data_IF_952844091171
#
_entry.id   IF_952844091171
#
_cell.length_a   1.000
_cell.length_b   1.000
_cell.length_c   1.000
_cell.angle_alpha   90.00
_cell.angle_beta   90.00
_cell.angle_gamma   90.00
#
_symmetry.space_group_name_H-M   'P 1'
#
loop_
_entity.id
_entity.type
_entity.pdbx_description
1 polymer ?
#
# COMPACT_ATOMS: atom_id res chain seq x y z
N UNK A 1 -10.35 12.71 -8.44
CA UNK A 1 -10.58 11.95 -7.88
C UNK A 1 -11.66 11.15 -8.32
N UNK A 2 -11.86 10.50 -9.64
CA UNK A 2 -12.89 9.67 -9.84
C UNK A 2 -12.43 8.23 -9.59
N UNK A 3 -13.20 7.00 -9.24
CA UNK A 3 -12.78 5.71 -9.44
C UNK A 3 -13.54 5.20 -10.93
N UNK A 4 -12.46 4.61 -11.82
CA UNK A 4 -12.72 4.10 -13.31
C UNK A 4 -13.04 2.50 -12.22
N UNK A 5 -14.02 1.75 -13.00
CA UNK A 5 -13.34 0.42 -12.44
C UNK A 5 -12.79 -0.29 -13.53
N UNK A 6 -12.49 -0.20 -14.48
CA UNK A 6 -11.22 -0.41 -15.30
C UNK A 6 -9.79 0.26 -15.23
N UNK A 7 -10.11 1.36 -14.69
CA UNK A 7 -8.41 2.31 -14.56
C UNK A 7 -7.73 2.71 -13.59
N UNK A 8 -9.46 2.22 -12.52
CA UNK A 8 -8.39 2.83 -10.92
C UNK A 8 -8.84 4.18 -10.43
N UNK A 9 -8.22 4.79 -9.57
CA UNK A 9 -8.26 5.85 -8.80
C UNK A 9 -7.89 6.58 -10.03
N UNK A 10 -8.28 8.05 -10.56
CA UNK A 10 -7.69 8.80 -11.17
C UNK A 10 -7.44 9.94 -10.56
N UNK A 11 -5.87 10.06 -10.75
CA UNK A 11 -5.04 11.29 -9.43
C UNK A 11 -5.07 12.36 -10.57
N UNK A 12 -4.68 12.23 -12.00
CA UNK A 12 -4.48 13.57 -12.41
C UNK A 12 -4.72 13.30 -13.78
N UNK A 13 -5.00 14.25 -14.67
CA UNK A 13 -4.76 14.17 -16.22
C UNK A 13 -3.60 14.69 -16.67
N UNK A 14 -2.53 13.92 -17.40
CA UNK A 14 -1.30 14.52 -18.06
C UNK A 14 -1.33 14.92 -18.74
N UNK A 15 -2.26 15.26 -20.02
CA UNK A 15 -2.31 15.65 -21.10
C UNK A 15 -3.43 15.26 -21.74
N UNK A 16 -4.02 16.02 -23.04
CA UNK A 16 -5.25 16.07 -23.55
C UNK A 16 -4.98 16.99 -25.02
N UNK A 17 -5.19 15.45 -26.01
CA UNK A 17 -4.77 15.72 -27.11
C UNK A 17 -6.82 16.01 -27.91
N UNK A 18 -6.90 17.11 -28.17
CA UNK A 18 -8.14 17.38 -28.74
C UNK A 18 -8.10 17.81 -30.55
N UNK A 19 -8.93 17.05 -31.03
CA UNK A 19 -9.10 17.08 -32.46
C UNK A 19 -9.29 19.18 -32.72
N UNK A 20 -8.69 19.39 -33.47
CA UNK A 20 -9.03 20.62 -33.47
C UNK A 20 -10.69 20.77 -34.78
N UNK A 21 -10.97 20.41 -35.03
CA UNK A 21 -12.32 19.90 -35.80
C UNK A 21 -13.59 19.30 -34.53
N UNK A 22 -14.36 20.29 -34.23
CA UNK A 22 -15.35 19.80 -32.98
C UNK A 22 -16.52 19.76 -34.21
N UNK A 23 -17.70 19.63 -33.45
CA UNK A 23 -19.31 19.29 -34.06
C UNK A 23 -19.99 20.29 -32.89
N UNK A 24 -21.25 21.01 -33.51
CA UNK A 24 -22.07 21.79 -32.14
C UNK A 24 -23.29 21.03 -32.61
N UNK A 25 -24.13 20.43 -31.32
CA UNK A 25 -25.36 19.74 -31.27
C UNK A 25 -26.42 20.74 -31.38
N UNK A 26 -27.67 20.59 -31.83
CA UNK A 26 -28.75 21.31 -32.20
C UNK A 26 -28.99 21.63 -30.72
N UNK A 27 -29.69 22.73 -30.68
CA UNK A 27 -30.11 23.62 -29.61
C UNK A 27 -28.76 23.96 -28.19
N UNK A 28 -27.32 23.55 -28.41
CA UNK A 28 -26.36 23.14 -27.85
C UNK A 28 -25.10 24.65 -28.57
N UNK A 29 -25.10 25.41 -27.96
CA UNK A 29 -23.69 26.52 -28.43
C UNK A 29 -22.34 26.47 -28.23
N UNK A 30 -22.31 24.73 -27.53
CA UNK A 30 -20.84 24.38 -26.96
C UNK A 30 -20.04 23.51 -28.26
N UNK A 31 -19.18 23.42 -28.34
CA UNK A 31 -17.89 23.22 -29.44
C UNK A 31 -18.06 21.44 -28.65
N UNK A 32 -17.99 20.61 -29.38
CA UNK A 32 -17.35 19.19 -29.18
C UNK A 32 -17.16 19.12 -29.71
N UNK A 33 -15.42 18.30 -29.36
CA UNK A 33 -14.11 17.59 -29.35
C UNK A 33 -14.21 16.55 -29.00
N UNK A 34 -13.53 15.68 -30.39
CA UNK A 34 -13.26 13.92 -29.76
C UNK A 34 -11.46 14.61 -29.08
N UNK A 35 -11.55 13.97 -28.15
CA UNK A 35 -10.13 14.29 -27.04
C UNK A 35 -9.90 13.20 -26.65
N UNK A 36 -8.62 13.04 -26.46
CA UNK A 36 -7.60 11.62 -25.94
C UNK A 36 -6.58 12.24 -24.94
N UNK A 37 -6.90 11.83 -23.45
CA UNK A 37 -6.23 11.69 -22.74
C UNK A 37 -5.57 11.22 -21.82
N UNK A 38 -4.48 11.74 -21.49
CA UNK A 38 -3.44 10.64 -20.93
C UNK A 38 -3.63 10.88 -19.19
N UNK A 39 -4.11 9.56 -18.62
CA UNK A 39 -4.28 9.85 -17.65
C UNK A 39 -3.40 9.08 -16.16
N UNK A 40 -2.96 9.95 -15.02
CA UNK A 40 -2.08 9.31 -14.26
C UNK A 40 -3.23 8.60 -13.23
N UNK A 41 -3.36 7.27 -13.23
CA UNK A 41 -4.62 6.20 -12.61
C UNK A 41 -3.62 5.60 -11.34
N UNK A 42 -4.09 5.36 -10.30
CA UNK A 42 -3.82 4.25 -8.98
C UNK A 42 -4.71 2.90 -8.89
N UNK A 43 -4.23 1.93 -9.43
CA UNK A 43 -4.82 0.63 -9.71
C UNK A 43 -3.91 -0.17 -8.68
N UNK A 44 -4.87 -0.52 -7.62
CA UNK A 44 -3.82 -1.17 -6.74
C UNK A 44 -4.80 -2.31 -7.32
N UNK A 45 -3.60 -3.78 -7.04
CA UNK A 45 -3.71 -4.97 -7.59
C UNK A 45 -4.10 -6.16 -6.42
N UNK A 46 -4.58 -7.13 -6.87
CA UNK A 46 -4.62 -8.16 -5.95
C UNK A 46 -2.94 -8.98 -5.70
N UNK A 47 -2.71 -9.28 -4.57
CA UNK A 47 -0.92 -10.00 -3.95
C UNK A 47 -0.14 -9.39 -4.27
N UNK A 48 -0.26 -7.47 -4.74
CA UNK A 48 0.55 -6.86 -4.65
C UNK A 48 1.29 -6.03 -3.18
N UNK A 49 2.75 -6.53 -3.22
CA UNK A 49 3.52 -5.89 -2.14
C UNK A 49 3.59 -4.63 -2.22
N UNK A 50 3.32 -3.21 -1.16
CA UNK A 50 3.34 -2.52 -1.59
C UNK A 50 4.23 -1.79 -0.13
N UNK A 51 4.64 -0.59 -0.18
CA UNK A 51 4.81 -0.31 1.18
C UNK A 51 4.14 1.30 1.10
N UNK A 52 3.67 1.80 2.81
CA UNK A 52 2.77 2.86 3.44
C UNK A 52 3.40 2.81 4.58
N UNK A 53 2.62 4.39 4.68
CA UNK A 53 3.07 4.93 6.26
C UNK A 53 2.01 4.54 6.86
N UNK A 54 1.50 4.63 8.43
CA UNK A 54 0.94 4.39 9.27
C UNK A 54 0.16 5.29 9.73
N UNK A 55 -1.19 5.88 9.05
CA UNK A 55 -1.91 6.95 9.18
C UNK A 55 -2.78 7.21 10.72
N UNK A 56 -3.18 5.86 11.11
CA UNK A 56 -4.67 6.24 12.14
C UNK A 56 -4.33 4.78 12.49
N UNK A 57 -4.24 4.45 13.90
CA UNK A 57 -4.40 3.26 14.75
C UNK A 57 -5.97 2.96 15.48
N UNK A 58 -6.92 2.31 15.55
CA UNK A 58 -7.86 2.28 15.74
C UNK A 58 -7.51 1.15 16.70
N UNK A 59 -9.02 0.59 17.51
CA UNK A 59 -8.97 -0.54 18.39
C UNK A 59 -9.04 -2.15 17.09
N UNK A 60 -9.62 -1.57 16.05
CA UNK A 60 -9.88 -2.99 15.07
C UNK A 60 -8.97 -2.83 14.33
N UNK A 61 -7.66 -2.16 14.45
CA UNK A 61 -6.96 -1.96 13.15
C UNK A 61 -6.18 -1.13 13.13
N UNK A 62 -5.53 -0.56 12.01
CA UNK A 62 -4.74 0.12 11.48
C UNK A 62 -4.62 0.65 9.91
N UNK A 63 -4.62 1.90 9.53
CA UNK A 63 -4.90 2.57 8.26
C UNK A 63 -3.56 3.04 7.61
N UNK A 64 -3.29 2.42 6.85
CA UNK A 64 -2.04 2.96 5.67
C UNK A 64 -2.45 3.24 4.91
N UNK A 65 -1.55 4.49 4.67
CA UNK A 65 -1.36 4.99 3.42
C UNK A 65 -1.11 4.24 2.59
N UNK A 66 -1.96 4.23 1.19
CA UNK A 66 -1.01 3.70 -0.08
C UNK A 66 -1.67 4.24 -0.94
N UNK A 67 -0.44 5.76 -1.15
CA UNK A 67 -0.51 6.70 -2.70
C UNK A 67 -2.11 7.85 -2.34
N UNK A 68 -2.83 8.07 -2.91
CA UNK A 68 -4.33 8.64 -2.72
C UNK A 68 -5.43 7.85 -2.29
N UNK A 69 -5.20 6.45 -2.00
CA UNK A 69 -5.92 5.84 -0.98
C UNK A 69 -5.51 5.68 0.65
N UNK A 70 -6.67 5.16 1.17
CA UNK A 70 -6.07 4.60 2.34
C UNK A 70 -6.30 3.29 2.74
N UNK A 71 -5.49 1.71 2.85
CA UNK A 71 -5.72 0.71 3.16
C UNK A 71 -6.26 0.09 4.66
N UNK A 72 -6.99 -0.50 4.89
CA UNK A 72 -7.34 -1.56 6.03
C UNK A 72 -6.41 -2.35 6.47
N UNK A 73 -5.59 -2.18 7.43
CA UNK A 73 -4.75 -3.58 8.15
C UNK A 73 -5.63 -4.11 9.47
N UNK A 74 -6.46 -5.12 9.16
CA UNK A 74 -7.23 -5.49 10.21
C UNK A 74 -5.97 -6.09 11.76
N UNK A 75 -6.87 -5.15 12.54
CA UNK A 75 -5.92 -5.87 13.60
C UNK A 75 -5.41 -7.69 13.91
N UNK A 76 -6.08 -8.60 13.47
CA UNK A 76 -5.80 -10.16 13.03
C UNK A 76 -4.47 -10.11 12.25
N UNK A 77 -4.33 -9.18 11.26
CA UNK A 77 -3.72 -9.09 10.01
C UNK A 77 -2.44 -8.71 10.53
N UNK A 78 -2.07 -8.27 11.14
CA UNK A 78 -1.19 -7.22 11.32
C UNK A 78 0.16 -7.69 11.92
N UNK A 79 -0.11 -9.54 12.93
CA UNK A 79 0.77 -9.80 13.29
C UNK A 79 0.70 -11.37 14.00
N UNK A 80 1.38 -12.51 14.05
CA UNK A 80 0.47 -13.83 14.78
C UNK A 80 0.96 -13.82 16.21
N UNK A 81 0.56 -12.51 17.18
CA UNK A 81 0.56 -12.27 18.63
C UNK A 81 -1.28 -12.04 19.16
N UNK A 82 -1.49 -12.19 20.24
CA UNK A 82 -2.19 -11.08 21.25
C UNK A 82 -1.81 -9.85 21.17
N UNK A 83 -2.45 -8.63 20.41
CA UNK A 83 -2.31 -7.60 20.18
C UNK A 83 -2.94 -6.96 21.34
N UNK A 84 -2.29 -5.88 22.18
CA UNK A 84 -2.92 -4.95 22.72
C UNK A 84 -2.77 -3.71 22.80
N UNK A 85 -4.17 -2.69 22.26
CA UNK A 85 -4.01 -1.89 22.20
C UNK A 85 -3.91 -0.35 23.19
N UNK A 86 -3.30 0.56 23.07
CA UNK A 86 -3.18 1.61 24.05
C UNK A 86 -3.64 2.60 23.56
N UNK A 87 -4.91 3.43 23.86
CA UNK A 87 -5.94 4.25 23.47
C UNK A 87 -4.70 5.80 24.07
N UNK A 88 -4.19 5.73 24.79
CA UNK A 88 -3.15 6.88 25.24
C UNK A 88 -2.24 7.40 24.05
N UNK A 89 -1.50 6.56 23.59
CA UNK A 89 -0.70 6.72 22.60
C UNK A 89 -0.94 6.50 21.09
N UNK A 90 -2.06 5.84 20.44
CA UNK A 90 -2.79 4.96 19.83
C UNK A 90 -1.63 3.94 19.03
N UNK A 91 -1.04 3.50 20.33
CA UNK A 91 -0.18 1.91 19.97
C UNK A 91 -0.82 1.00 20.06
N UNK A 92 0.04 0.10 18.95
CA UNK A 92 -0.85 -1.36 19.00
C UNK A 92 0.66 -2.42 19.59
N UNK A 93 0.69 -3.30 20.78
CA UNK A 93 1.87 -3.82 20.90
C UNK A 93 1.83 -5.10 21.12
N UNK A 94 2.36 -6.13 20.66
CA UNK A 94 2.03 -7.47 20.67
C UNK A 94 3.07 -8.32 22.21
N UNK A 95 1.86 -9.22 22.86
CA UNK A 95 2.45 -9.18 24.12
C UNK A 95 3.46 -10.11 24.42
N UNK A 96 3.99 -10.90 23.05
CA UNK A 96 4.63 -12.42 22.56
C UNK A 96 6.38 -11.78 22.17
N UNK A 97 6.01 -10.99 21.33
CA UNK A 97 7.04 -10.50 20.84
C UNK A 97 7.46 -8.88 21.15
N UNK A 98 6.74 -8.40 21.32
CA UNK A 98 7.30 -6.86 21.78
C UNK A 98 6.98 -6.02 21.08
N UNK A 99 6.43 -6.34 19.83
CA UNK A 99 7.31 -5.88 18.86
C UNK A 99 5.43 -4.82 19.01
N UNK A 100 6.15 -3.04 18.39
CA UNK A 100 4.93 -1.67 18.45
C UNK A 100 4.82 -1.46 17.34
N UNK A 101 3.77 -1.06 16.96
CA UNK A 101 3.17 -0.21 15.95
C UNK A 101 2.72 0.93 15.98
N UNK A 102 3.30 1.92 15.72
CA UNK A 102 2.67 3.22 16.10
C UNK A 102 2.40 3.84 14.63
N UNK A 103 1.72 5.23 15.15
CA UNK A 103 1.24 6.08 13.96
C UNK A 103 2.32 6.74 13.23
N UNK A 104 2.67 6.90 11.51
CA UNK A 104 3.77 7.47 11.65
C UNK A 104 4.61 6.42 11.13
N UNK A 105 5.01 5.08 11.37
CA UNK A 105 5.48 3.79 11.18
C UNK A 105 5.34 3.53 9.70
N UNK A 106 6.65 2.99 9.05
CA UNK A 106 6.64 2.66 7.37
C UNK A 106 6.86 0.94 7.73
N UNK A 107 5.65 0.67 6.89
CA UNK A 107 5.22 -0.85 6.86
C UNK A 107 5.03 -1.48 5.42
N UNK A 108 5.57 -2.69 4.92
CA UNK A 108 5.10 -3.29 3.84
C UNK A 108 4.04 -4.11 4.01
N UNK A 109 3.18 -4.13 3.28
CA UNK A 109 2.21 -5.08 3.27
C UNK A 109 1.74 -5.67 2.05
N UNK A 110 1.39 -6.56 1.86
CA UNK A 110 0.57 -7.39 0.68
C UNK A 110 -1.16 -6.91 0.63
N UNK A 111 -1.48 -6.36 -0.42
CA UNK A 111 -2.98 -6.53 -0.66
C UNK A 111 -3.84 -7.70 -0.88
N UNK A 112 -4.62 -7.80 0.32
CA UNK A 112 -5.58 -9.34 -0.11
C UNK A 112 -6.94 -9.37 -1.20
N UNK A 113 -7.53 -8.03 -0.87
CA UNK A 113 -8.73 -7.72 -1.15
C UNK A 113 -8.82 -6.25 -1.58
N UNK A 114 -9.01 -6.05 -2.80
CA UNK A 114 -9.53 -4.48 -3.64
C UNK A 114 -10.76 -4.56 -3.86
N UNK A 115 -11.85 -4.01 -3.37
CA UNK A 115 -12.93 -3.27 -3.60
C UNK A 115 -13.16 -1.85 -3.70
N UNK A 116 -13.31 -1.64 -5.04
CA UNK A 116 -13.36 0.06 -5.82
C UNK A 116 -14.96 0.20 -6.10
N UNK A 117 -15.93 0.97 -5.00
CA UNK A 117 -16.99 0.90 -5.61
C UNK A 117 -16.63 2.38 -6.48
N UNK A 118 -17.99 2.21 -7.51
CA UNK A 118 -17.72 4.03 -8.38
C UNK A 118 -18.32 4.71 -7.04
N UNK A 119 -17.44 5.77 -6.67
CA UNK A 119 -17.65 6.97 -5.68
C UNK A 119 -16.21 7.26 -5.62
N UNK A 120 -16.07 7.92 -4.52
CA UNK A 120 -14.92 8.57 -3.66
C UNK A 120 -14.22 7.46 -3.17
N UNK A 121 -14.91 6.60 -2.48
CA UNK A 121 -14.09 5.87 -1.25
C UNK A 121 -14.03 4.25 -1.76
N UNK A 122 -12.69 3.89 -2.04
CA UNK A 122 -11.95 2.58 -2.09
C UNK A 122 -11.91 2.18 -1.07
N UNK A 123 -12.18 0.69 -0.77
CA UNK A 123 -11.77 0.12 0.38
C UNK A 123 -10.84 -0.88 0.08
N UNK A 124 -9.73 -0.85 0.55
CA UNK A 124 -8.29 -1.71 0.37
C UNK A 124 -8.29 -2.68 1.64
N UNK A 125 -8.22 -3.70 1.49
CA UNK A 125 -8.28 -4.72 2.11
C UNK A 125 -6.39 -5.06 2.04
N UNK A 126 -5.37 -5.25 3.40
CA UNK A 126 -3.82 -5.21 3.45
C UNK A 126 -3.62 -6.63 4.69
N UNK A 127 -2.60 -7.61 4.30
CA UNK A 127 -2.16 -8.03 5.30
C UNK A 127 -0.19 -7.91 6.04
N UNK A 128 -0.12 -8.34 6.99
CA UNK A 128 1.33 -8.41 7.18
C UNK A 128 1.90 -9.35 7.89
N UNK A 129 1.17 -10.20 8.13
CA UNK A 129 1.18 -12.09 9.06
C UNK A 129 2.22 -12.56 7.94
N UNK A 130 2.53 -12.39 6.77
CA UNK A 130 3.33 -13.49 5.40
C UNK A 130 4.55 -13.00 6.36
N UNK A 131 5.61 -13.82 6.03
CA UNK A 131 7.06 -13.89 6.12
C UNK A 131 7.53 -12.71 5.07
N UNK A 132 8.57 -11.80 5.57
CA UNK A 132 9.35 -10.64 5.00
C UNK A 132 8.06 -9.66 4.60
N UNK A 133 6.93 -9.73 5.60
CA UNK A 133 6.18 -8.42 5.26
C UNK A 133 6.38 -7.82 7.31
N UNK A 134 5.41 -6.71 6.93
CA UNK A 134 5.52 -5.68 8.52
C UNK A 134 6.23 -4.85 8.71
N UNK A 135 6.62 -4.10 9.58
CA UNK A 135 7.33 -3.01 9.81
C UNK A 135 8.87 -3.26 9.42
N UNK A 136 9.45 -2.20 8.37
CA UNK A 136 10.89 -2.28 7.89
C UNK A 136 11.88 -2.84 9.35
N UNK A 137 11.94 -2.35 10.35
CA UNK A 137 12.56 -2.03 11.62
C UNK A 137 12.03 -4.05 11.99
N UNK A 138 11.49 -4.84 11.87
CA UNK A 138 11.40 -6.10 12.07
C UNK A 138 11.39 -7.08 10.30
N UNK A 139 11.78 -6.36 9.66
CA UNK A 139 12.26 -7.23 8.55
C UNK A 139 14.10 -7.20 8.20
N UNK A 140 14.43 -6.31 8.80
CA UNK A 140 15.71 -5.77 8.85
C UNK A 140 16.45 -6.71 9.87
N UNK A 141 15.52 -7.14 11.30
CA UNK A 141 15.94 -7.64 12.78
C UNK A 141 15.48 -9.24 11.90
N UNK A 142 14.81 -9.44 11.39
CA UNK A 142 14.42 -11.10 10.70
C UNK A 142 15.43 -11.20 10.03
N UNK A 143 15.96 -10.37 8.95
CA UNK A 143 16.83 -10.92 7.97
C UNK A 143 18.52 -10.91 8.75
N UNK A 144 18.59 -10.46 9.43
CA UNK A 144 20.19 -10.17 10.34
C UNK A 144 20.12 -11.51 10.68
N UNK A 145 18.85 -12.37 11.73
CA UNK A 145 18.79 -13.48 12.19
C UNK A 145 19.14 -14.43 11.27
N UNK A 146 18.45 -14.08 9.46
CA UNK A 146 18.27 -15.58 8.56
C UNK A 146 19.55 -15.13 7.79
N UNK A 147 20.48 -14.61 8.19
CA UNK A 147 22.06 -14.30 7.64
C UNK A 147 22.81 -15.10 8.77
N UNK A 148 22.87 -16.70 8.55
CA UNK A 148 24.34 -16.87 9.19
C UNK A 148 25.83 -16.10 8.85
N UNK A 149 26.30 -16.25 10.02
CA UNK A 149 27.56 -15.66 9.46
C UNK A 149 28.88 -15.90 8.02
N UNK A 150 28.94 -15.13 7.43
CA UNK A 150 30.03 -15.89 6.11
C UNK A 150 30.87 -16.74 6.86
N UNK A 151 30.64 -18.03 6.15
CA UNK A 151 31.80 -19.19 6.91
C UNK A 151 33.22 -18.72 6.20
N UNK A 152 33.70 -18.25 6.94
CA UNK A 152 35.19 -17.82 6.51
C UNK A 152 35.78 -19.24 5.03
N UNK A 153 35.76 -18.65 4.03
CA UNK A 153 36.37 -20.32 3.50
C UNK A 153 37.60 -19.65 3.90
N UNK A 154 38.27 -20.92 4.51
CA UNK A 154 39.68 -21.05 4.78
C UNK A 154 39.95 -21.33 3.35
N UNK A 155 40.97 -20.03 3.31
CA UNK A 155 42.40 -20.33 2.35
C UNK A 155 42.93 -21.71 1.94
N UNK A 156 42.87 -22.52 1.54
CA UNK A 156 43.47 -23.88 1.50
C UNK A 156 44.86 -23.09 0.67
N UNK A 157 46.01 -22.83 1.86
CA UNK A 157 47.11 -22.65 0.95
C UNK A 157 47.45 -24.07 0.72
N UNK A 158 47.39 -24.47 -0.42
CA UNK A 158 47.53 -25.82 -1.03
C UNK A 158 49.65 -25.22 -1.46
N UNK A 159 50.49 -25.54 -0.56
CA UNK A 159 52.12 -25.56 -1.12
C UNK A 159 51.95 -26.76 -2.46
N UNK A 160 52.48 -26.34 -3.20
CA UNK A 160 53.54 -27.28 -4.48
C UNK A 160 53.80 -26.45 -5.41
#
# INVERSE_FOLDING_TARGET
>A
GKILEDLGYVVMVVDVEADPVGVLLPRDGATYHKAKAKLLCFHPRIQEVGEGEVVEITEFGAFIRVGPLDALLHISQIMDDYITYDEKHSVLVGKKTGNKLEVGDDVRFRVVAVSLTHGTTGKIGITTRQPYLGKLEWIKKSLEKAMPEPKKAKAVAGEE
#
